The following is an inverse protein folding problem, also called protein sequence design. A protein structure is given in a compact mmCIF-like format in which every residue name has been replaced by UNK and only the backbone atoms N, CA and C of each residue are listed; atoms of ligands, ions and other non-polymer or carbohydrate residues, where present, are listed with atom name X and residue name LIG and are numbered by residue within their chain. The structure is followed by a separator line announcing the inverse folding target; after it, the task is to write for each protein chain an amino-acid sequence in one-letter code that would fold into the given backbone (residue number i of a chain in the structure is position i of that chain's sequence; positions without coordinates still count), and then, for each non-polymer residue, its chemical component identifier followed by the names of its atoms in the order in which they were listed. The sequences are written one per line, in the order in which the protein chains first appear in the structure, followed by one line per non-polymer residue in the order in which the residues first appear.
data_IF_226364674146
#
_entry.id   IF_226364674146
#
_cell.length_a   1.000
_cell.length_b   1.000
_cell.length_c   1.000
_cell.angle_alpha   90.00
_cell.angle_beta   90.00
_cell.angle_gamma   90.00
#
_symmetry.space_group_name_H-M   'P 1'
#
loop_
_entity.id
_entity.type
_entity.pdbx_description
1 polymer ?
#
# COMPACT_ATOMS: atom_id res chain seq x y z
N UNK A 1 2.54 -4.01 -11.73
CA UNK A 1 3.33 -2.94 -11.78
C UNK A 1 2.77 -1.60 -10.93
N UNK A 2 3.19 -0.91 -10.30
CA UNK A 2 2.36 -0.02 -9.64
C UNK A 2 2.72 1.02 -10.65
N UNK A 3 1.59 2.23 -10.60
CA UNK A 3 1.29 3.34 -11.34
C UNK A 3 1.05 4.36 -10.05
N UNK A 4 1.77 5.50 -9.92
CA UNK A 4 0.93 6.46 -9.23
C UNK A 4 -0.38 6.95 -9.48
N UNK A 5 -1.41 7.08 -8.07
CA UNK A 5 -2.92 7.51 -8.09
C UNK A 5 -2.95 9.08 -8.18
N UNK A 6 -2.61 9.66 -9.36
CA UNK A 6 -3.02 10.91 -9.66
C UNK A 6 -4.45 11.43 -9.50
N UNK A 7 -4.93 12.66 -8.56
CA UNK A 7 -6.11 13.32 -7.93
C UNK A 7 -6.99 13.39 -9.11
N UNK A 8 -6.78 13.98 -10.16
CA UNK A 8 -7.21 13.62 -11.13
C UNK A 8 -8.19 12.20 -11.92
N UNK A 9 -7.07 11.44 -11.71
CA UNK A 9 -8.36 9.72 -12.35
C UNK A 9 -8.59 9.69 -10.38
N UNK A 10 -8.54 9.66 -9.61
CA UNK A 10 -8.87 9.26 -8.45
C UNK A 10 -10.76 10.21 -8.86
N UNK A 11 -10.49 11.42 -8.96
CA UNK A 11 -12.01 12.38 -8.79
C UNK A 11 -12.49 11.80 -10.09
N UNK A 12 -12.19 11.17 -11.30
CA UNK A 12 -12.80 10.33 -12.56
C UNK A 12 -13.21 9.25 -12.10
N UNK A 13 -12.51 8.53 -11.64
CA UNK A 13 -13.10 7.16 -10.81
C UNK A 13 -14.37 7.35 -9.82
N UNK A 14 -13.85 8.17 -8.91
CA UNK A 14 -15.47 8.86 -8.25
C UNK A 14 -16.60 9.07 -8.87
N UNK A 15 -16.46 9.79 -9.45
CA UNK A 15 -17.71 10.72 -10.76
C UNK A 15 -18.01 9.47 -11.32
N UNK A 16 -17.56 8.39 -11.74
CA UNK A 16 -18.12 7.17 -13.01
C UNK A 16 -17.24 7.59 -14.16
N UNK A 17 -16.06 8.76 -14.52
CA UNK A 17 -15.72 9.13 -15.60
C UNK A 17 -14.47 8.33 -16.12
N UNK A 18 -14.24 8.13 -17.09
CA UNK A 18 -12.82 7.71 -17.92
C UNK A 18 -11.57 8.18 -17.06
N UNK A 19 -10.70 7.50 -16.23
CA UNK A 19 -9.84 7.77 -15.38
C UNK A 19 -8.81 7.82 -16.23
N UNK A 20 -8.47 7.65 -17.86
CA UNK A 20 -7.29 7.11 -18.27
C UNK A 20 -6.29 6.21 -18.18
N UNK A 21 -6.84 5.02 -17.82
CA UNK A 21 -6.54 3.88 -17.85
C UNK A 21 -7.74 3.03 -17.90
N UNK A 22 -6.96 1.64 -18.11
CA UNK A 22 -8.08 1.00 -18.69
C UNK A 22 -8.27 0.02 -17.41
N UNK A 23 -9.76 -0.36 -17.05
CA UNK A 23 -9.74 -1.21 -15.92
C UNK A 23 -10.22 -2.32 -16.28
N UNK A 24 -10.13 -3.62 -14.86
CA UNK A 24 -10.25 -4.55 -15.20
C UNK A 24 -11.68 -4.61 -14.27
N UNK A 25 -12.39 -5.83 -14.60
CA UNK A 25 -13.55 -6.00 -14.68
C UNK A 25 -13.31 -6.10 -12.97
N UNK A 26 -14.44 -5.50 -12.19
CA UNK A 26 -14.29 -5.35 -11.25
C UNK A 26 -13.83 -4.39 -10.27
N UNK A 27 -12.72 -3.55 -10.95
CA UNK A 27 -12.63 -2.41 -10.20
C UNK A 27 -13.00 -1.40 -10.67
N UNK A 28 -13.13 -0.11 -9.71
CA UNK A 28 -12.75 -0.05 -8.63
C UNK A 28 -14.05 -0.94 -7.90
N UNK A 29 -13.45 -1.54 -6.66
CA UNK A 29 -14.12 -2.07 -5.14
C UNK A 29 -14.77 -0.88 -4.34
N UNK A 30 -15.61 -1.16 -3.43
CA UNK A 30 -16.16 -0.36 -2.44
C UNK A 30 -15.20 -0.09 -1.67
N UNK A 31 -13.89 -0.71 -1.43
CA UNK A 31 -12.98 -0.31 -0.53
C UNK A 31 -12.03 0.72 -0.98
N UNK A 32 -11.55 0.24 -2.50
CA UNK A 32 -11.17 1.51 -3.17
C UNK A 32 -11.76 2.97 -3.37
N UNK A 33 -13.12 2.28 -3.54
CA UNK A 33 -13.57 3.95 -3.79
C UNK A 33 -13.44 4.90 -2.49
N UNK A 34 -14.13 4.39 -1.00
CA UNK A 34 -13.85 4.90 0.41
C UNK A 34 -11.95 5.65 0.09
N UNK A 35 -11.44 4.37 0.26
CA UNK A 35 -9.52 5.13 -0.02
C UNK A 35 -9.68 6.52 -1.09
N UNK A 36 -10.10 6.21 -2.36
CA UNK A 36 -10.36 7.36 -3.53
C UNK A 36 -10.86 8.49 -2.53
N UNK A 37 -11.93 8.21 -2.09
CA UNK A 37 -12.14 9.15 -1.49
C UNK A 37 -11.75 10.49 -0.39
N UNK A 38 -10.89 9.28 0.82
CA UNK A 38 -9.90 9.60 1.49
C UNK A 38 -8.93 10.84 0.96
N UNK A 39 -8.12 9.81 0.07
CA UNK A 39 -7.62 10.64 -0.79
C UNK A 39 -7.58 12.12 -1.01
N UNK A 40 -8.84 11.93 -2.26
CA UNK A 40 -9.52 13.00 -2.49
C UNK A 40 -9.59 14.13 -1.51
N UNK A 41 -10.20 13.93 -0.48
CA UNK A 41 -10.73 14.46 0.93
C UNK A 41 -9.22 15.20 1.51
N UNK A 42 -8.34 14.66 1.94
CA UNK A 42 -7.09 14.80 2.73
C UNK A 42 -6.05 14.95 2.37
N UNK A 43 -5.60 14.53 0.94
CA UNK A 43 -4.74 14.14 0.08
C UNK A 43 -3.71 15.46 -0.96
N UNK A 44 -2.84 15.58 -0.68
CA UNK A 44 -1.83 16.30 -1.45
C UNK A 44 -1.60 15.78 -3.18
N UNK A 45 -0.74 15.90 -4.21
CA UNK A 45 -0.67 16.00 -5.22
C UNK A 45 0.13 14.28 -4.93
N UNK A 46 0.87 14.03 -4.12
CA UNK A 46 1.65 13.01 -4.35
C UNK A 46 1.60 11.91 -2.88
N UNK A 47 0.48 11.43 -2.41
CA UNK A 47 -0.22 11.09 -1.28
C UNK A 47 -0.20 9.93 -1.08
N UNK A 48 0.84 9.04 -1.59
CA UNK A 48 1.19 7.44 -1.48
C UNK A 48 0.45 6.22 -1.95
N UNK A 49 -0.75 6.84 -3.04
CA UNK A 49 -1.44 6.60 -3.64
C UNK A 49 -1.35 5.47 -5.08
N UNK A 50 -0.80 4.18 -5.37
CA UNK A 50 -0.56 3.51 -6.52
C UNK A 50 -2.01 2.82 -6.52
N UNK A 51 -2.10 2.83 -8.56
CA UNK A 51 -2.68 1.51 -8.84
C UNK A 51 -1.97 0.10 -8.90
N UNK A 52 -2.63 -0.79 -8.71
CA UNK A 52 -2.30 -2.20 -9.61
C UNK A 52 -2.06 -2.68 -10.73
N UNK A 53 -1.24 -2.57 -11.62
CA UNK A 53 -1.66 -2.80 -12.97
C UNK A 53 -1.14 -4.33 -13.68
N UNK A 54 -1.93 -4.77 -14.15
CA UNK A 54 -1.45 -5.80 -14.78
C UNK A 54 -0.30 -5.37 -16.25
N UNK A 55 0.83 -6.34 -15.84
CA UNK A 55 1.98 -6.01 -16.86
C UNK A 55 2.04 -6.30 -18.58
N UNK A 56 0.81 -7.33 -18.51
CA UNK A 56 0.31 -7.74 -19.78
C UNK A 56 -0.57 -6.93 -20.74
N UNK A 57 -1.56 -5.98 -19.87
CA UNK A 57 -2.26 -5.11 -20.87
C UNK A 57 -2.24 -3.71 -20.18
N UNK A 58 -1.50 -3.82 -18.98
CA UNK A 58 -1.71 -2.33 -18.21
C UNK A 58 -3.18 -1.85 -17.26
N UNK A 59 -4.26 -3.06 -17.24
CA UNK A 59 -5.62 -2.98 -16.45
C UNK A 59 -5.17 -2.67 -15.17
N UNK A 60 -6.13 -2.05 -14.72
CA UNK A 60 -5.89 -1.45 -13.11
C UNK A 60 -6.48 -2.54 -13.11
N UNK A 61 -6.43 -3.75 -11.78
CA UNK A 61 -6.76 -4.73 -10.75
C UNK A 61 -6.89 -4.27 -9.85
N UNK A 62 -6.67 -3.37 -9.15
CA UNK A 62 -6.17 -2.94 -7.19
C UNK A 62 -5.69 -1.28 -7.03
N UNK A 63 -5.55 -1.45 -5.80
CA UNK A 63 -4.84 -0.13 -5.27
C UNK A 63 -4.35 -0.94 -3.93
N UNK A 64 -3.19 -0.23 -3.63
CA UNK A 64 -2.53 0.23 -2.45
C UNK A 64 -2.01 1.24 -2.37
N UNK A 65 -1.55 1.91 -1.17
CA UNK A 65 -0.65 2.88 -0.67
C UNK A 65 -0.66 3.50 0.86
N UNK A 66 -0.48 4.36 1.54
CA UNK A 66 -0.28 4.70 2.74
C UNK A 66 -0.98 5.75 3.28
N UNK A 67 -1.79 5.51 4.46
CA UNK A 67 -3.02 6.37 5.38
C UNK A 67 -1.78 7.35 5.80
N UNK A 68 -1.79 8.15 4.67
CA UNK A 68 -1.02 9.59 5.17
C UNK A 68 0.42 9.24 5.58
N UNK A 69 1.32 10.42 5.76
CA UNK A 69 2.83 10.99 6.22
C UNK A 69 2.88 10.22 7.01
N UNK A 70 4.53 9.30 7.41
CA UNK A 70 4.94 8.81 8.38
C UNK A 70 4.89 9.90 9.70
N UNK A 71 4.51 9.06 10.49
CA UNK A 71 4.32 9.96 12.21
C UNK A 71 5.51 10.00 12.95
N UNK A 72 5.90 11.04 13.87
CA UNK A 72 6.71 11.48 14.76
C UNK A 72 7.96 10.31 14.87
N UNK A 73 7.16 8.53 15.44
CA UNK A 73 7.33 7.54 15.31
C UNK A 73 8.31 7.04 14.10
N UNK A 74 7.75 7.34 13.25
CA UNK A 74 8.45 7.08 11.93
C UNK A 74 7.69 5.96 11.70
N UNK A 75 6.16 5.77 11.59
CA UNK A 75 5.75 4.33 11.60
C UNK A 75 4.48 5.07 10.31
N UNK A 76 4.27 4.26 9.33
CA UNK A 76 3.24 4.11 8.76
C UNK A 76 2.28 3.17 8.06
N UNK A 77 1.20 3.73 7.46
CA UNK A 77 -0.05 2.88 8.04
C UNK A 77 -0.18 2.24 6.13
N UNK A 78 0.14 1.12 5.74
CA UNK A 78 -0.30 1.09 4.80
C UNK A 78 -2.26 0.28 4.24
N UNK A 79 -2.39 -0.01 3.09
CA UNK A 79 -4.12 -0.42 2.43
C UNK A 79 -3.65 -0.89 1.37
N UNK A 80 -4.13 -2.11 1.31
CA UNK A 80 -3.86 -2.21 -0.49
C UNK A 80 -5.66 -3.41 -0.74
N UNK A 81 -5.65 -3.38 -1.33
CA UNK A 81 -6.78 -4.24 -2.54
C UNK A 81 -6.98 -4.32 -3.55
N UNK A 82 -7.36 -5.79 -4.22
CA UNK A 82 -7.61 -6.18 -5.48
C UNK A 82 -9.44 -6.56 -5.95
N UNK A 83 -9.47 -6.51 -6.71
CA UNK A 83 -10.63 -7.00 -7.99
C UNK A 83 -10.83 -8.18 -7.08
N UNK A 84 -12.04 -8.85 -7.03
CA UNK A 84 -12.22 -10.54 -6.60
C UNK A 84 -11.56 -10.95 -7.66
N UNK A 85 -11.78 -11.20 -8.92
CA UNK A 85 -11.43 -12.06 -9.57
C UNK A 85 -9.86 -12.33 -10.11
N UNK A 86 -9.42 -11.14 -9.24
CA UNK A 86 -7.90 -10.71 -9.06
C UNK A 86 -6.86 -11.45 -8.40
N UNK A 87 -7.55 -11.71 -6.97
CA UNK A 87 -6.77 -12.62 -6.00
C UNK A 87 -7.06 -13.81 -6.22
N UNK A 88 -5.49 -13.92 -5.20
CA UNK A 88 -5.25 -15.91 -4.98
C UNK A 88 -4.38 -15.90 -6.06
N UNK A 89 -3.51 -15.07 -6.54
CA UNK A 89 -3.06 -15.03 -8.08
C UNK A 89 -1.21 -14.49 -7.52
N UNK A 90 -1.07 -14.00 -6.24
CA UNK A 90 0.15 -13.74 -6.07
C UNK A 90 -0.11 -12.28 -6.24
N UNK A 91 -0.48 -11.52 -7.10
CA UNK A 91 -0.96 -9.96 -7.73
C UNK A 91 -0.45 -9.29 -6.26
N UNK A 92 -1.12 -9.72 -5.14
CA UNK A 92 -1.63 -8.94 -4.00
C UNK A 92 0.15 -8.10 -3.15
N UNK A 93 0.38 -9.92 -3.46
CA UNK A 93 2.01 -10.40 -2.56
C UNK A 93 2.57 -9.18 -3.24
N UNK A 94 3.06 -9.34 -4.14
CA UNK A 94 3.73 -8.39 -5.33
C UNK A 94 3.68 -6.64 -5.27
N UNK A 95 2.40 -6.66 -5.22
CA UNK A 95 2.72 -5.06 -5.08
C UNK A 95 2.55 -4.91 -3.36
N UNK A 96 2.00 -5.34 -2.50
CA UNK A 96 2.76 -5.10 -1.12
C UNK A 96 4.15 -4.87 -1.30
N UNK A 97 5.17 -6.16 -1.62
CA UNK A 97 5.93 -6.21 -1.47
C UNK A 97 6.98 -4.92 -2.48
N UNK A 98 6.65 -4.32 -3.64
CA UNK A 98 7.25 -3.19 -4.52
C UNK A 98 6.60 -1.95 -3.18
N UNK A 99 5.94 -1.70 -2.18
CA UNK A 99 4.90 -0.47 -1.83
C UNK A 99 5.86 -0.68 -0.78
N UNK A 100 6.53 -1.96 -0.02
CA UNK A 100 7.22 -2.30 1.51
C UNK A 100 8.79 -1.31 0.55
N UNK A 101 8.57 -1.70 -0.40
CA UNK A 101 10.76 -1.82 -1.07
C UNK A 101 10.50 -0.04 -1.13
N UNK A 102 9.36 0.87 -1.82
CA UNK A 102 9.08 1.76 -2.23
C UNK A 102 9.85 2.73 -0.56
N UNK A 103 9.07 2.33 0.07
CA UNK A 103 8.46 3.00 1.77
C UNK A 103 10.02 2.59 2.27
N UNK A 104 11.09 1.70 2.13
CA UNK A 104 12.44 1.44 2.26
C UNK A 104 13.73 3.00 1.71
N UNK A 105 13.30 3.48 0.87
CA UNK A 105 13.35 4.58 0.54
C UNK A 105 12.97 6.15 1.17
N UNK A 106 12.28 6.24 1.76
CA UNK A 106 11.43 7.03 2.14
C UNK A 106 11.96 7.82 3.15
N UNK A 107 12.33 8.79 3.44
CA UNK A 107 13.25 9.37 4.41
C UNK A 107 11.72 9.56 5.93
N UNK A 108 12.56 9.00 6.99
CA UNK A 108 11.24 9.03 7.94
C UNK A 108 11.01 7.78 8.29
N UNK A 109 10.16 6.94 7.59
CA UNK A 109 9.91 5.41 7.91
C UNK A 109 10.95 4.96 8.46
N UNK A 110 9.91 4.39 8.89
CA UNK A 110 11.40 3.32 10.56
C UNK A 110 10.23 1.82 10.54
N UNK A 111 9.41 2.20 10.02
CA UNK A 111 8.03 1.05 10.54
C UNK A 111 6.74 0.83 9.58
N UNK A 112 6.35 -0.43 9.43
CA UNK A 112 5.35 -0.14 8.17
C UNK A 112 4.52 -0.94 9.00
N UNK A 113 3.15 -0.49 9.01
CA UNK A 113 1.47 -1.10 9.74
C UNK A 113 0.84 -1.28 8.74
N UNK A 114 -0.13 -2.25 9.18
CA UNK A 114 -1.39 -2.45 8.51
C UNK A 114 -2.07 -3.42 9.28
N UNK A 115 -3.69 -2.55 9.03
CA UNK A 115 -4.65 -3.25 9.77
C UNK A 115 -5.61 -4.33 8.69
N UNK A 116 -5.69 -5.42 9.58
CA UNK A 116 -6.49 -6.70 8.84
C UNK A 116 -7.76 -6.82 9.56
N UNK A 117 -8.79 -6.95 8.90
CA UNK A 117 -10.49 -7.26 9.70
C UNK A 117 -9.95 -8.82 10.05
N UNK A 118 -10.49 -9.21 11.47
CA UNK A 118 -10.52 -10.87 11.95
C UNK A 118 -11.31 -11.25 10.92
N UNK A 119 -10.41 -12.88 10.39
CA UNK A 119 -10.95 -13.37 9.27
C UNK A 119 -10.28 -13.86 7.88
N UNK A 120 -9.63 -12.54 7.88
CA UNK A 120 -9.50 -11.81 6.47
C UNK A 120 -8.25 -13.13 6.09
N UNK A 121 -7.91 -13.91 6.11
CA UNK A 121 -6.96 -15.18 5.77
C UNK A 121 -6.25 -14.82 5.05
N UNK A 122 -6.37 -14.70 3.71
CA UNK A 122 -5.87 -13.84 2.50
C UNK A 122 -4.74 -13.02 2.51
N UNK A 123 -5.36 -12.29 3.73
CA UNK A 123 -4.96 -10.79 3.78
C UNK A 123 -3.25 -11.23 5.23
N UNK A 124 -3.76 -11.79 6.10
CA UNK A 124 -2.69 -12.30 6.60
C UNK A 124 -2.00 -12.98 6.43
N UNK A 125 -2.03 -13.90 5.40
CA UNK A 125 -0.91 -15.41 5.08
C UNK A 125 0.22 -14.34 4.07
N UNK A 126 -0.60 -13.19 3.18
CA UNK A 126 0.13 -11.87 2.59
C UNK A 126 1.52 -11.24 3.33
N UNK A 127 0.93 -10.89 4.71
CA UNK A 127 1.29 -10.09 5.20
C UNK A 127 2.98 -11.04 6.15
N UNK A 128 2.40 -12.34 6.59
CA UNK A 128 3.49 -12.93 7.00
C UNK A 128 4.43 -13.72 6.22
N UNK A 129 4.15 -13.73 4.81
CA UNK A 129 5.23 -14.06 3.83
C UNK A 129 5.65 -12.80 3.34
N UNK A 130 5.38 -11.67 3.93
CA UNK A 130 6.12 -10.63 3.59
C UNK A 130 7.04 -10.12 4.89
N UNK A 131 6.80 -11.17 6.15
CA UNK A 131 7.80 -10.60 7.59
C UNK A 131 7.10 -9.67 8.20
N UNK A 132 5.88 -9.23 8.23
CA UNK A 132 5.18 -8.37 9.00
C UNK A 132 4.46 -9.92 10.38
N UNK A 133 4.69 -9.11 11.13
CA UNK A 133 5.11 -9.30 13.07
C UNK A 133 3.33 -8.67 13.17
N UNK A 134 2.55 -9.85 13.96
CA UNK A 134 1.05 -9.37 14.64
C UNK A 134 1.84 -8.30 15.65
N UNK A 135 0.91 -7.45 16.19
CA UNK A 135 1.54 -6.78 17.24
C UNK A 135 0.47 -7.04 18.25
N UNK A 136 1.03 -7.08 19.52
CA UNK A 136 -0.08 -7.24 20.76
C UNK A 136 -0.79 -6.19 20.98
N UNK A 137 -2.27 -6.50 21.30
CA UNK A 137 -2.96 -5.32 21.04
C UNK A 137 -4.88 -6.01 21.90
N UNK A 138 -5.45 -5.09 22.21
CA UNK A 138 -6.35 -5.31 22.56
C UNK A 138 -7.51 -6.28 21.45
N UNK A 139 -7.66 -7.17 21.77
CA UNK A 139 -8.88 -7.93 21.08
C UNK A 139 -9.90 -7.09 20.43
N UNK A 140 -9.85 -6.52 19.16
CA UNK A 140 -11.21 -5.69 18.51
C UNK A 140 -11.21 -6.49 17.64
N UNK A 141 -11.80 -5.65 16.27
CA UNK A 141 -12.35 -6.80 14.96
C UNK A 141 -11.06 -6.38 13.73
N UNK A 142 -10.22 -5.68 14.20
CA UNK A 142 -9.04 -5.56 13.65
C UNK A 142 -7.96 -6.22 14.37
N UNK A 143 -6.89 -6.60 13.32
CA UNK A 143 -5.75 -7.16 13.72
C UNK A 143 -4.31 -6.34 13.15
N UNK A 144 -3.85 -5.96 14.07
CA UNK A 144 -2.81 -4.93 13.71
C UNK A 144 -1.34 -5.80 13.35
N UNK A 145 -0.76 -5.29 12.40
CA UNK A 145 0.56 -5.68 11.74
C UNK A 145 1.65 -5.02 12.04
N UNK A 146 2.81 -5.19 12.09
CA UNK A 146 4.00 -4.44 11.75
C UNK A 146 5.27 -5.14 11.11
N UNK A 147 5.97 -4.34 10.13
CA UNK A 147 7.25 -4.83 9.77
C UNK A 147 8.13 -4.09 9.87
N UNK A 148 9.83 -4.07 10.83
CA UNK A 148 10.44 -2.75 11.09
C UNK A 148 11.22 -3.09 9.47
N UNK A 149 11.20 -1.80 9.57
CA UNK A 149 12.56 -1.13 7.98
C UNK A 149 13.76 -1.45 8.89
N UNK A 150 14.72 -2.04 8.74
CA UNK A 150 15.94 -2.42 8.90
C UNK A 150 16.48 -1.37 8.47
N UNK A 151 16.88 -0.18 9.73
CA UNK A 151 17.85 0.94 9.68
C UNK A 151 19.13 0.63 8.29
N UNK A 152 18.87 1.08 6.78
CA UNK A 152 19.45 0.90 5.92
C UNK A 152 20.96 1.50 6.55
N UNK A 153 21.84 0.19 6.04
CA UNK A 153 23.73 0.94 6.34
C UNK A 153 23.88 1.78 5.61
N UNK A 154 23.62 2.87 6.27
CA UNK A 154 24.37 4.33 6.01
C UNK A 154 25.82 4.05 5.85
N UNK A 155 26.62 4.15 4.84
CA UNK A 155 27.58 3.50 4.74
C UNK A 155 28.57 4.10 5.80
N UNK A 156 29.33 3.24 6.41
CA UNK A 156 30.48 3.54 7.48
C UNK A 156 31.45 4.12 6.33
N UNK A 157 32.02 5.34 6.15
CA UNK A 157 32.66 5.84 5.45
C UNK A 157 33.45 6.24 6.52
N UNK A 158 34.82 5.13 7.18
CA UNK A 158 36.12 4.57 7.46
C UNK A 158 37.23 5.94 7.02
N UNK A 159 36.87 6.94 8.15
CA UNK A 159 37.68 7.86 7.76
C UNK A 159 38.94 7.30 8.05
N UNK A 160 39.99 7.11 6.98
CA UNK A 160 40.81 6.57 7.61
C UNK A 160 42.13 7.84 7.65
N UNK A 161 42.38 8.30 9.23
CA UNK A 161 42.93 8.75 9.12
C UNK A 161 44.72 8.69 9.06
N UNK A 162 45.44 9.42 8.31
CA UNK A 162 47.12 9.05 8.63
C UNK A 162 47.20 10.75 9.30
#
# INVERSE_FOLDING_TARGET
MLVPQTLTAARALLAGEDPGLPLAAGYPHADSLDALRMQVQHGGPDDGGWFVTLAADGRVVGDCGTFGPPGDDGRVEIGYGLAAPFRGQGIGTEAVAALVEHLVGEPGVRVVTASVEVGNEPSRRLLERLGFSLTDGPAGTDRHWHLELGVGAQGFVDGGND
#
